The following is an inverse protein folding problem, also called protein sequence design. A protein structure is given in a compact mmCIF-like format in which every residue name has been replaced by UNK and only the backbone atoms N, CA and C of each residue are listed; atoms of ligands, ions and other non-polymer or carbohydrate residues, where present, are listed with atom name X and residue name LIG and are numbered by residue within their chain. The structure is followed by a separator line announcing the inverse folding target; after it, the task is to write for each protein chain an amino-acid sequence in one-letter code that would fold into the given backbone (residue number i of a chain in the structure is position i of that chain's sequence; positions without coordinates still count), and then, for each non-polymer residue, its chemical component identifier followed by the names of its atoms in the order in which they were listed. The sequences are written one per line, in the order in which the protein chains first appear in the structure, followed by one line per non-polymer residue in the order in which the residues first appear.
data_IF_853117650338
#
_entry.id   IF_853117650338
#
_cell.length_a   1.000
_cell.length_b   1.000
_cell.length_c   1.000
_cell.angle_alpha   90.00
_cell.angle_beta   90.00
_cell.angle_gamma   90.00
#
_symmetry.space_group_name_H-M   'P 1'
#
loop_
_entity.id
_entity.type
_entity.pdbx_description
1 polymer ?
#
# COMPACT_ATOMS: atom_id res chain seq x y z
N UNK A 1 -7.96 -14.74 -33.77
CA UNK A 1 -7.91 -14.87 -32.00
C UNK A 1 -7.28 -13.32 -31.30
N UNK A 2 -7.55 -13.24 -30.73
CA UNK A 2 -7.94 -11.52 -29.72
C UNK A 2 -6.68 -11.96 -29.05
N UNK A 3 -5.02 -11.88 -29.44
CA UNK A 3 -4.20 -11.36 -28.40
C UNK A 3 -4.17 -10.63 -27.35
N UNK A 4 -5.09 -9.55 -26.97
CA UNK A 4 -4.90 -8.91 -25.52
C UNK A 4 -5.92 -9.57 -24.64
N UNK A 5 -7.06 -10.61 -25.11
CA UNK A 5 -7.81 -11.11 -24.32
C UNK A 5 -6.73 -13.03 -23.82
N UNK A 6 -6.41 -13.37 -24.70
CA UNK A 6 -5.91 -14.43 -24.16
C UNK A 6 -4.30 -13.85 -23.02
N UNK A 7 -3.94 -12.54 -23.48
CA UNK A 7 -2.77 -12.38 -22.75
C UNK A 7 -3.51 -12.02 -21.22
N UNK A 8 -4.80 -11.36 -20.57
CA UNK A 8 -5.16 -10.78 -19.52
C UNK A 8 -5.72 -11.57 -19.32
N UNK A 9 -5.91 -13.11 -19.71
CA UNK A 9 -6.40 -14.37 -19.32
C UNK A 9 -5.32 -15.00 -18.24
N UNK A 10 -4.02 -14.83 -19.40
CA UNK A 10 -3.38 -15.82 -18.31
C UNK A 10 -2.45 -14.59 -17.43
N UNK A 11 -2.62 -13.35 -17.08
CA UNK A 11 -2.27 -12.62 -15.74
C UNK A 11 -3.64 -12.52 -15.23
N UNK A 12 -4.83 -13.16 -14.92
CA UNK A 12 -5.42 -13.48 -14.03
C UNK A 12 -4.86 -15.06 -13.85
N UNK A 13 -4.72 -15.67 -14.53
CA UNK A 13 -3.90 -17.37 -13.91
C UNK A 13 -2.99 -17.45 -13.15
N UNK A 14 -2.21 -16.32 -13.41
CA UNK A 14 -0.92 -16.35 -12.51
C UNK A 14 -1.46 -15.45 -11.13
N UNK A 15 -2.58 -14.60 -11.27
CA UNK A 15 -3.19 -13.70 -9.82
C UNK A 15 -3.64 -14.59 -9.22
N UNK A 16 -4.21 -15.45 -9.45
CA UNK A 16 -5.09 -16.73 -8.85
C UNK A 16 -4.32 -17.94 -8.65
N UNK A 17 -2.89 -18.26 -9.31
CA UNK A 17 -1.81 -19.24 -8.64
C UNK A 17 -1.12 -18.60 -7.68
N UNK A 18 -0.91 -17.48 -7.72
CA UNK A 18 -0.59 -16.80 -6.31
C UNK A 18 -0.96 -16.57 -5.25
N UNK A 19 -2.69 -15.83 -5.33
CA UNK A 19 -3.25 -15.91 -4.12
C UNK A 19 -3.66 -17.98 -3.63
N UNK A 20 -3.17 -18.88 -4.17
CA UNK A 20 -3.18 -20.16 -3.91
C UNK A 20 -2.14 -20.16 -2.93
N UNK A 21 -0.82 -19.91 -3.33
CA UNK A 21 -0.38 -20.23 -2.40
C UNK A 21 0.25 -19.33 -0.65
N UNK A 22 -0.40 -18.47 -1.60
CA UNK A 22 -0.41 -17.00 -0.17
C UNK A 22 -1.65 -18.18 0.92
N UNK A 23 -2.35 -18.57 0.52
CA UNK A 23 -3.97 -19.22 0.93
C UNK A 23 -3.08 -20.29 1.50
N UNK A 24 -1.89 -20.86 1.23
CA UNK A 24 -1.38 -22.33 1.47
C UNK A 24 -0.42 -21.74 2.70
N UNK A 25 -0.40 -20.50 3.05
CA UNK A 25 0.73 -20.02 3.87
C UNK A 25 2.17 -19.44 3.06
N UNK A 26 1.82 -19.48 1.89
CA UNK A 26 3.81 -18.72 1.55
C UNK A 26 3.68 -17.31 1.69
N UNK A 27 4.80 -16.73 1.81
CA UNK A 27 4.74 -15.06 1.59
C UNK A 27 4.45 -14.60 -0.02
N UNK A 28 3.81 -13.59 0.19
CA UNK A 28 3.47 -12.91 -0.98
C UNK A 28 4.47 -12.97 -1.56
N UNK A 29 5.84 -12.45 -1.70
CA UNK A 29 6.88 -12.28 -2.24
C UNK A 29 7.26 -13.38 -2.66
N UNK A 30 7.69 -14.78 -1.92
CA UNK A 30 7.87 -16.52 -2.39
C UNK A 30 6.92 -16.68 -3.37
N UNK A 31 5.71 -16.68 -3.26
CA UNK A 31 4.56 -16.83 -4.14
C UNK A 31 5.04 -16.51 -5.58
N UNK A 32 5.26 -15.04 -5.51
CA UNK A 32 5.52 -14.22 -6.83
C UNK A 32 6.66 -14.91 -7.60
N UNK A 33 7.49 -15.04 -6.78
CA UNK A 33 9.16 -15.33 -7.08
C UNK A 33 8.83 -16.75 -7.54
N UNK A 34 8.47 -17.51 -6.93
CA UNK A 34 8.19 -18.87 -7.49
C UNK A 34 7.45 -19.15 -8.76
N UNK A 35 5.85 -17.72 -8.80
CA UNK A 35 5.25 -18.44 -10.37
C UNK A 35 6.09 -17.40 -11.47
N UNK A 36 6.76 -16.34 -10.96
CA UNK A 36 7.60 -15.97 -12.18
C UNK A 36 8.95 -17.00 -13.06
N UNK A 37 9.69 -17.90 -11.95
CA UNK A 37 10.34 -18.64 -11.95
C UNK A 37 9.60 -20.02 -12.88
N UNK A 38 8.99 -20.29 -12.80
CA UNK A 38 7.76 -21.58 -13.76
C UNK A 38 7.01 -20.96 -14.78
N UNK A 39 6.74 -20.15 -14.97
CA UNK A 39 6.29 -19.18 -16.29
C UNK A 39 6.68 -18.36 -16.95
N UNK A 40 6.48 -17.88 -18.49
CA UNK A 40 7.13 -17.04 -19.21
C UNK A 40 5.75 -15.93 -19.72
N UNK A 41 5.52 -15.06 -19.14
CA UNK A 41 4.63 -14.05 -19.64
C UNK A 41 5.75 -12.88 -20.36
N UNK A 42 5.38 -12.01 -21.11
CA UNK A 42 5.80 -10.65 -21.25
C UNK A 42 5.95 -9.75 -20.03
N UNK A 43 6.83 -8.92 -19.82
CA UNK A 43 7.34 -7.98 -18.61
C UNK A 43 6.52 -7.10 -18.47
N UNK A 44 5.11 -6.27 -19.34
CA UNK A 44 4.05 -5.79 -19.21
C UNK A 44 3.59 -6.22 -18.62
N UNK A 45 2.83 -8.11 -18.64
CA UNK A 45 2.02 -8.18 -17.69
C UNK A 45 2.15 -8.66 -16.29
N UNK A 46 3.58 -9.20 -16.22
CA UNK A 46 4.22 -8.69 -15.02
C UNK A 46 3.88 -8.05 -14.54
N UNK A 47 4.09 -6.36 -14.76
CA UNK A 47 3.50 -5.04 -14.18
C UNK A 47 2.44 -4.87 -13.94
N UNK A 48 1.30 -6.00 -14.32
CA UNK A 48 -0.19 -6.34 -14.58
C UNK A 48 -0.38 -7.10 -13.02
N UNK A 49 0.42 -8.28 -13.33
CA UNK A 49 0.34 -9.33 -11.97
C UNK A 49 0.94 -8.07 -10.75
N UNK A 50 1.93 -7.81 -10.66
CA UNK A 50 2.58 -6.80 -9.56
C UNK A 50 1.88 -5.79 -8.94
N UNK A 51 0.66 -4.99 -9.93
CA UNK A 51 0.07 -3.60 -10.03
C UNK A 51 -1.08 -4.64 -8.88
N UNK A 52 -1.51 -5.66 -9.42
CA UNK A 52 -2.68 -6.32 -8.87
C UNK A 52 -2.33 -6.56 -7.16
N UNK A 53 -1.40 -6.76 -6.79
CA UNK A 53 -0.77 -6.65 -5.49
C UNK A 53 -0.56 -5.49 -4.98
N UNK A 54 0.03 -4.46 -5.37
CA UNK A 54 0.05 -3.23 -4.63
C UNK A 54 -1.10 -2.72 -3.85
N UNK A 55 -0.76 -2.58 -2.63
CA UNK A 55 -2.03 -1.71 -1.65
C UNK A 55 -2.61 -0.51 -2.13
N UNK A 56 -4.11 -1.04 -2.04
CA UNK A 56 -4.61 0.08 -2.63
C UNK A 56 -5.10 1.29 -1.39
N UNK A 57 -4.38 2.42 -1.63
CA UNK A 57 -4.58 3.73 -1.01
C UNK A 57 -4.99 4.35 -1.83
N UNK A 58 -6.05 5.21 -0.94
CA UNK A 58 -6.95 6.16 -1.26
C UNK A 58 -7.12 7.29 -0.20
N UNK A 59 -6.38 8.76 -0.36
CA UNK A 59 -7.10 9.72 0.51
C UNK A 59 -8.25 10.35 0.19
N UNK A 60 -8.86 10.44 1.57
CA UNK A 60 -10.42 11.23 1.31
C UNK A 60 -10.22 12.75 2.10
N UNK A 61 -10.84 13.42 2.75
CA UNK A 61 -11.14 14.47 3.27
C UNK A 61 -11.00 14.20 4.75
N UNK A 62 -11.43 13.52 5.07
CA UNK A 62 -11.19 12.73 6.75
C UNK A 62 -10.88 12.05 6.98
N UNK A 63 -10.07 11.12 6.29
CA UNK A 63 -9.54 9.59 6.19
C UNK A 63 -9.23 9.27 5.18
N UNK A 64 -7.98 7.78 5.53
CA UNK A 64 -7.71 7.17 4.16
C UNK A 64 -8.04 6.15 4.30
N UNK A 65 -8.41 5.49 2.92
CA UNK A 65 -8.55 3.99 2.66
C UNK A 65 -7.30 3.33 2.39
N UNK A 66 -6.71 2.05 2.86
CA UNK A 66 -5.83 1.41 3.03
C UNK A 66 -6.57 0.01 2.75
N UNK A 67 -6.16 -1.21 1.80
CA UNK A 67 -7.04 -2.11 1.38
C UNK A 67 -8.51 -2.57 1.15
N UNK A 68 -9.38 -1.17 1.06
CA UNK A 68 -10.60 -0.90 1.64
C UNK A 68 -10.82 -0.60 2.88
N UNK A 69 -10.54 -0.83 3.97
CA UNK A 69 -10.41 -0.67 5.09
C UNK A 69 -10.27 1.00 5.64
N UNK A 70 -11.22 1.63 6.05
CA UNK A 70 -11.40 3.17 6.55
C UNK A 70 -10.94 3.20 7.99
N UNK A 71 -9.88 4.28 7.99
CA UNK A 71 -9.13 4.70 9.09
C UNK A 71 -9.34 6.01 8.98
N UNK A 72 -10.05 7.22 9.76
CA UNK A 72 -10.05 8.47 10.51
C UNK A 72 -8.77 9.22 10.43
N UNK A 73 -8.56 10.32 9.90
CA UNK A 73 -7.11 10.84 9.92
C UNK A 73 -7.57 12.46 10.04
N UNK A 74 -6.50 13.46 10.36
CA UNK A 74 -6.03 14.71 10.33
C UNK A 74 -4.55 14.93 9.31
N UNK A 75 -5.13 15.93 8.41
CA UNK A 75 -3.97 15.95 7.76
C UNK A 75 -3.48 17.67 8.04
N UNK A 76 -1.50 17.35 8.17
CA UNK A 76 -0.76 18.60 8.22
C UNK A 76 -0.13 18.60 7.56
N UNK A 77 -0.12 19.99 6.51
CA UNK A 77 0.57 20.51 5.24
C UNK A 77 1.93 20.46 5.98
N UNK A 78 3.14 20.35 5.25
CA UNK A 78 4.66 20.46 4.98
C UNK A 78 4.81 21.72 5.43
N UNK A 79 4.13 22.99 5.51
CA UNK A 79 4.02 24.08 6.06
C UNK A 79 4.30 24.70 7.38
N UNK A 80 3.61 23.30 7.91
CA UNK A 80 3.47 23.17 9.64
C UNK A 80 4.45 22.72 9.89
N UNK A 81 5.61 21.80 9.53
CA UNK A 81 7.12 21.22 9.79
C UNK A 81 7.96 21.72 9.38
N UNK A 82 8.95 21.53 10.18
CA UNK A 82 10.17 22.35 10.01
C UNK A 82 11.38 21.24 8.66
N UNK A 83 10.73 20.55 8.52
CA UNK A 83 11.41 18.92 7.33
C UNK A 83 10.83 19.44 6.27
N UNK A 84 10.02 20.27 6.01
CA UNK A 84 9.11 20.05 4.70
C UNK A 84 8.06 19.18 4.10
N UNK A 85 7.99 17.87 5.21
CA UNK A 85 7.23 16.58 4.62
C UNK A 85 5.64 16.87 5.52
N UNK A 86 4.75 16.41 4.78
CA UNK A 86 3.34 16.69 5.25
C UNK A 86 3.07 15.41 5.75
N UNK A 87 2.16 15.36 7.08
CA UNK A 87 1.87 14.21 8.17
C UNK A 87 0.28 14.13 8.23
N UNK A 88 0.02 13.04 7.95
CA UNK A 88 -1.13 12.28 7.97
C UNK A 88 -1.09 11.52 9.75
N UNK A 89 -1.83 12.26 10.73
CA UNK A 89 -2.16 11.53 12.01
C UNK A 89 -3.60 10.83 11.87
N UNK A 90 -3.25 9.94 12.33
CA UNK A 90 -4.82 8.34 12.77
C UNK A 90 -5.22 8.59 13.97
N UNK A 91 -6.72 9.21 13.52
CA UNK A 91 -7.41 9.30 14.70
C UNK A 91 -7.29 7.85 15.58
N UNK A 92 -7.25 7.33 15.40
CA UNK A 92 -7.46 6.02 16.15
C UNK A 92 -6.12 5.17 16.39
N UNK A 93 -6.54 4.89 17.57
CA UNK A 93 -5.59 3.21 18.36
C UNK A 93 -5.56 2.34 17.62
N UNK A 94 -6.22 2.31 16.35
CA UNK A 94 -6.16 0.80 15.78
C UNK A 94 -5.26 1.05 14.53
N UNK A 95 -4.34 0.07 14.51
CA UNK A 95 -3.22 0.06 13.94
C UNK A 95 -3.01 -0.22 12.71
N UNK A 96 -2.27 0.43 11.71
CA UNK A 96 -2.67 0.31 10.19
C UNK A 96 -2.17 -0.63 9.37
N UNK A 97 -2.78 -1.72 8.52
CA UNK A 97 -2.39 -2.91 8.30
C UNK A 97 -0.65 -3.15 7.83
N UNK A 98 -0.19 -3.90 7.51
CA UNK A 98 1.46 -4.31 6.96
C UNK A 98 0.97 -3.57 5.79
N UNK A 99 0.12 -3.55 4.70
CA UNK A 99 0.36 -2.94 3.61
C UNK A 99 0.56 -1.35 3.46
N UNK A 100 0.23 -0.81 4.54
CA UNK A 100 0.05 0.53 5.09
C UNK A 100 1.94 0.93 4.81
N UNK A 101 2.70 -0.02 5.75
CA UNK A 101 3.95 0.33 5.78
C UNK A 101 5.09 0.11 4.19
N UNK A 102 4.38 -1.21 3.27
CA UNK A 102 4.77 -1.03 2.30
C UNK A 102 4.79 0.52 1.46
N UNK A 103 4.10 1.14 1.70
CA UNK A 103 3.38 2.56 0.59
C UNK A 103 4.34 3.76 1.43
N UNK A 104 3.81 3.80 3.40
CA UNK A 104 4.31 4.74 4.15
C UNK A 104 5.02 4.64 5.08
N UNK A 105 6.24 5.51 5.42
CA UNK A 105 6.86 5.94 6.75
C UNK A 105 6.03 6.19 7.75
N UNK A 106 5.46 5.05 8.34
CA UNK A 106 4.68 4.83 9.47
C UNK A 106 5.89 5.10 10.74
N UNK A 107 5.48 5.85 11.86
CA UNK A 107 6.15 6.32 12.90
C UNK A 107 5.14 5.87 13.78
N UNK A 108 5.90 5.59 15.09
CA UNK A 108 5.16 5.10 16.44
C UNK A 108 4.60 3.33 16.63
N UNK A 109 5.86 2.84 15.68
CA UNK A 109 5.24 1.39 15.56
C UNK A 109 6.50 -0.03 16.23
N UNK A 110 6.87 0.89 17.37
CA UNK A 110 8.24 0.40 17.82
C UNK A 110 8.12 -0.20 19.64
N UNK A 111 6.91 0.13 19.98
CA UNK A 111 7.35 0.50 22.03
C UNK A 111 6.01 0.26 22.11
N UNK A 112 5.79 -1.14 22.83
CA UNK A 112 4.22 -1.20 23.39
C UNK A 112 4.14 0.04 24.63
N UNK A 113 5.28 0.40 24.88
CA UNK A 113 4.28 2.10 25.92
C UNK A 113 3.99 3.60 25.34
N UNK A 114 5.03 3.63 23.73
CA UNK A 114 4.81 4.87 23.16
C UNK A 114 3.58 4.61 22.21
N UNK A 115 2.88 3.04 21.91
CA UNK A 115 2.03 2.72 20.86
C UNK A 115 0.35 3.00 22.09
N UNK A 116 0.59 3.09 23.07
CA UNK A 116 -0.44 3.58 24.34
C UNK A 116 -0.94 4.87 24.56
N UNK A 117 0.42 6.09 24.33
CA UNK A 117 0.35 7.11 24.11
C UNK A 117 -0.38 8.23 22.95
N UNK A 118 0.61 7.31 22.29
CA UNK A 118 0.94 7.83 20.68
C UNK A 118 -0.29 7.31 19.56
N UNK A 119 -0.80 8.08 18.66
CA UNK A 119 -1.12 7.83 17.77
C UNK A 119 -0.56 7.38 16.69
N UNK A 120 -0.79 6.07 15.93
CA UNK A 120 0.24 6.54 14.14
C UNK A 120 0.00 7.56 13.78
N UNK A 121 1.11 8.15 13.35
CA UNK A 121 1.86 9.00 11.92
C UNK A 121 2.30 8.59 10.99
N UNK A 122 1.89 8.83 9.72
CA UNK A 122 2.65 8.85 8.51
C UNK A 122 3.50 10.23 7.95
N UNK A 123 4.46 9.82 8.03
CA UNK A 123 5.49 11.23 6.91
C UNK A 123 5.12 10.89 5.81
N UNK A 124 5.17 11.66 5.04
CA UNK A 124 5.10 12.13 3.20
C UNK A 124 6.23 12.99 3.11
N UNK A 125 7.45 12.49 2.45
CA UNK A 125 8.04 13.28 1.67
C UNK A 125 7.31 14.05 0.29
N UNK A 126 8.57 15.22 0.10
CA UNK A 126 7.99 15.84 -1.02
C UNK A 126 8.14 15.00 -2.38
N UNK A 127 8.69 14.03 -2.42
CA UNK A 127 8.93 13.41 -3.61
C UNK A 127 7.95 12.41 -3.63
N UNK A 128 7.51 12.14 -2.82
CA UNK A 128 6.29 10.69 -2.39
C UNK A 128 5.13 10.98 -3.67
N UNK A 129 4.12 10.25 -4.35
CA UNK A 129 3.13 10.64 -5.34
C UNK A 129 1.99 11.03 -4.60
N UNK A 130 1.72 11.01 -2.88
CA UNK A 130 0.84 11.47 -2.16
C UNK A 130 0.62 12.86 -1.35
N UNK A 131 1.81 13.63 -1.66
CA UNK A 131 2.46 14.60 -1.84
C UNK A 131 1.27 15.72 -1.58
N UNK A 132 0.89 16.27 -3.20
CA UNK A 132 0.28 17.23 -3.16
C UNK A 132 -1.05 16.98 -2.79
N UNK A 133 -1.54 15.63 -2.88
CA UNK A 133 -2.94 15.22 -2.65
C UNK A 133 -2.91 15.69 -0.92
N UNK A 134 -1.87 15.25 0.05
CA UNK A 134 -2.28 15.58 1.82
C UNK A 134 -2.41 17.47 1.59
N UNK A 135 -0.75 17.99 1.17
CA UNK A 135 -0.81 19.25 1.05
C UNK A 135 -2.85 20.29 0.99
N UNK A 136 -3.43 19.28 -0.59
CA UNK A 136 -4.66 19.95 -0.61
C UNK A 136 -5.65 19.05 0.41
N UNK A 137 -5.74 18.54 1.36
CA UNK A 137 -6.32 18.26 2.29
C UNK A 137 -6.11 18.65 3.64
N UNK A 138 -5.12 19.16 3.90
CA UNK A 138 -4.63 19.60 5.32
C UNK A 138 -5.20 21.48 5.63
#
# INVERSE_FOLDING_TARGET
MNFKQDALKKVTEHIETINIFIDDGWSKQEAIDYVRSTTVIGPQYWTMVLDAFKPKVKLLKKGIKIDGQYYPVFYSSSKNHTKGMATIYIKTYKRLPPSAHEIFSVKNDTDSMTDYFEQDRIQIPPDSPFFEQVENLS
#
